data_IF_210778607367
#
_entry.id   IF_210778607367
#
_cell.length_a   1.000
_cell.length_b   1.000
_cell.length_c   1.000
_cell.angle_alpha   90.00
_cell.angle_beta   90.00
_cell.angle_gamma   90.00
#
_symmetry.space_group_name_H-M   'P 1'
#
loop_
_entity.id
_entity.type
_entity.pdbx_description
1 polymer ?
#
# COMPACT_ATOMS: atom_id res chain seq x y z
N UNK A 1 9.77 -18.58 -6.48
CA UNK A 1 11.21 -18.44 -6.30
C UNK A 1 11.88 -17.71 -5.17
N UNK A 2 12.16 -18.54 -4.18
CA UNK A 2 12.87 -17.70 -3.17
C UNK A 2 14.51 -17.15 -3.46
N UNK A 3 14.92 -16.29 -3.65
CA UNK A 3 16.31 -15.73 -3.63
C UNK A 3 16.95 -15.48 -2.24
N UNK A 4 17.81 -16.20 -1.74
CA UNK A 4 18.22 -15.93 -0.56
C UNK A 4 19.60 -15.50 -0.71
N UNK A 5 19.80 -14.01 -0.67
CA UNK A 5 20.64 -13.05 -0.28
C UNK A 5 21.31 -13.05 0.70
N UNK A 6 22.61 -13.63 0.44
CA UNK A 6 23.44 -13.05 2.25
C UNK A 6 23.26 -11.96 2.24
N UNK A 7 23.11 -11.88 4.05
CA UNK A 7 22.94 -11.32 5.14
C UNK A 7 21.53 -10.72 4.42
N UNK A 8 20.79 -10.38 3.63
CA UNK A 8 19.08 -10.02 4.11
C UNK A 8 18.14 -10.70 5.01
N UNK A 9 16.89 -9.81 5.57
CA UNK A 9 15.81 -10.44 6.62
C UNK A 9 15.70 -11.61 5.78
N UNK A 10 15.43 -12.68 6.70
CA UNK A 10 15.05 -13.99 6.63
C UNK A 10 13.54 -14.26 5.92
N UNK A 11 12.39 -13.04 6.12
CA UNK A 11 11.20 -12.68 5.18
C UNK A 11 11.36 -11.51 4.70
N UNK A 12 10.64 -11.68 3.81
CA UNK A 12 10.45 -9.98 2.69
C UNK A 12 8.69 -10.39 2.11
N UNK A 13 8.76 -9.01 2.34
CA UNK A 13 7.43 -8.80 1.41
C UNK A 13 7.77 -8.11 -0.15
N UNK A 14 7.96 -8.98 -1.44
CA UNK A 14 7.88 -8.25 -2.78
C UNK A 14 6.74 -7.54 -3.03
N UNK A 15 6.65 -6.55 -3.92
CA UNK A 15 5.83 -6.03 -4.87
C UNK A 15 6.95 -6.54 -6.31
N UNK A 16 6.10 -6.85 -7.30
CA UNK A 16 6.69 -6.83 -8.65
C UNK A 16 6.10 -5.87 -9.24
N UNK A 17 6.84 -4.28 -9.89
CA UNK A 17 6.78 -3.49 -10.44
C UNK A 17 6.24 -3.80 -11.92
N UNK A 18 7.22 -4.27 -12.78
CA UNK A 18 7.42 -4.98 -13.88
C UNK A 18 8.38 -6.73 -14.13
N UNK A 19 8.96 -7.07 -15.17
CA UNK A 19 9.34 -7.69 -15.18
C UNK A 19 10.69 -8.29 -14.73
N UNK A 20 11.00 -7.25 -14.88
CA UNK A 20 12.63 -7.16 -13.99
C UNK A 20 12.95 -5.91 -12.86
N UNK A 21 11.92 -5.03 -12.04
CA UNK A 21 11.93 -4.67 -11.64
C UNK A 21 11.10 -4.95 -10.34
N UNK A 22 11.40 -4.41 -9.02
CA UNK A 22 9.80 -4.43 -7.63
C UNK A 22 10.81 -4.13 -6.89
N UNK A 23 9.82 -3.92 -5.60
CA UNK A 23 10.19 -3.25 -4.09
C UNK A 23 10.07 -4.02 -3.13
N UNK A 24 10.82 -4.70 -2.23
CA UNK A 24 10.78 -5.19 -1.14
C UNK A 24 11.03 -4.43 -0.05
N UNK A 25 9.98 -5.23 1.13
CA UNK A 25 10.30 -4.93 2.69
C UNK A 25 10.38 -5.77 3.79
N UNK A 26 11.53 -5.80 4.46
CA UNK A 26 11.84 -6.58 5.33
C UNK A 26 10.21 -6.90 6.51
N UNK A 27 9.58 -8.20 6.35
CA UNK A 27 8.14 -8.21 6.92
C UNK A 27 8.69 -7.98 8.05
N UNK A 28 7.14 -7.96 8.30
CA UNK A 28 7.05 -7.27 10.13
C UNK A 28 5.93 -8.79 10.17
N UNK A 29 5.05 -8.71 11.48
CA UNK A 29 4.06 -9.69 11.56
C UNK A 29 2.94 -9.67 11.19
N UNK A 30 2.08 -10.60 10.17
CA UNK A 30 1.44 -10.79 9.47
C UNK A 30 0.14 -10.75 10.39
N UNK A 31 -1.30 -9.61 10.29
CA UNK A 31 -1.64 -9.25 11.23
C UNK A 31 -3.31 -10.37 9.88
N UNK A 32 -3.51 -10.20 9.64
CA UNK A 32 -4.90 -10.84 8.89
C UNK A 32 -4.74 -11.14 7.48
N UNK A 33 -5.19 -12.02 6.70
CA UNK A 33 -5.12 -12.36 5.02
C UNK A 33 -6.74 -12.72 4.73
N UNK A 34 -6.76 -12.92 3.49
CA UNK A 34 -7.90 -13.50 3.03
C UNK A 34 -8.32 -13.28 1.85
N UNK A 35 -9.02 -14.08 1.40
CA UNK A 35 -9.63 -13.48 -0.45
C UNK A 35 -11.18 -13.59 -0.27
N UNK A 36 -11.26 -12.33 -0.68
CA UNK A 36 -12.82 -11.62 -1.00
C UNK A 36 -12.98 -12.27 -2.13
N UNK A 37 -14.55 -11.92 -3.16
CA UNK A 37 -14.97 -12.15 -4.19
C UNK A 37 -14.53 -11.71 -5.01
N UNK A 38 -13.57 -10.88 -4.95
CA UNK A 38 -12.64 -10.24 -6.16
C UNK A 38 -11.25 -10.43 -6.07
N UNK A 39 -10.45 -10.14 -4.83
CA UNK A 39 -9.00 -10.05 -4.93
C UNK A 39 -8.55 -10.54 -3.45
N UNK A 40 -7.36 -11.25 -3.12
CA UNK A 40 -6.83 -10.78 -1.91
C UNK A 40 -5.91 -10.41 -1.49
N UNK A 41 -6.31 -9.86 0.12
CA UNK A 41 -5.88 -8.94 1.02
C UNK A 41 -4.93 -9.65 1.71
N UNK A 42 -4.01 -8.50 2.86
CA UNK A 42 -3.14 -8.61 3.24
C UNK A 42 -2.89 -7.55 4.08
N UNK A 43 -2.77 -7.97 5.82
CA UNK A 43 -2.54 -6.81 6.72
C UNK A 43 -1.15 -7.18 7.42
N UNK A 44 -0.39 -6.34 7.40
CA UNK A 44 0.87 -6.35 7.73
C UNK A 44 1.47 -5.10 8.97
N UNK A 45 1.67 -5.59 9.89
CA UNK A 45 2.08 -4.81 11.11
C UNK A 45 4.31 -4.19 11.19
N UNK A 46 4.33 -3.58 9.77
CA UNK A 46 5.90 -3.38 9.75
C UNK A 46 7.02 -2.75 10.19
N UNK A 47 7.97 -2.92 10.62
CA UNK A 47 9.28 -2.85 11.41
C UNK A 47 9.22 -0.99 10.54
N UNK A 48 9.28 -0.70 9.33
CA UNK A 48 9.62 0.49 8.77
C UNK A 48 8.11 1.45 8.83
N UNK A 49 7.27 1.02 8.20
CA UNK A 49 5.90 1.61 7.68
C UNK A 49 4.71 1.40 8.51
N UNK A 50 4.70 0.87 9.89
CA UNK A 50 3.67 0.62 10.63
C UNK A 50 2.42 -0.45 10.19
N UNK A 51 1.26 -0.32 10.09
CA UNK A 51 0.22 -1.44 9.39
C UNK A 51 0.62 -0.83 8.18
N UNK A 52 0.42 -2.18 7.15
CA UNK A 52 0.58 -1.65 5.96
C UNK A 52 -0.60 -2.64 5.26
N UNK A 53 -1.04 -2.29 4.65
CA UNK A 53 -2.62 -2.81 3.66
C UNK A 53 -1.83 -3.53 1.89
N UNK A 54 -2.49 -4.40 1.87
CA UNK A 54 -2.14 -5.03 0.53
C UNK A 54 -3.26 -5.51 0.29
N UNK A 55 -2.77 -5.40 -1.69
CA UNK A 55 -4.16 -6.07 -2.35
C UNK A 55 -3.33 -7.20 -3.53
N UNK A 56 -3.77 -7.92 -3.92
CA UNK A 56 -3.05 -9.17 -4.31
C UNK A 56 -1.72 -9.12 -4.74
N UNK A 57 -1.06 -8.81 -3.62
CA UNK A 57 0.68 -8.34 -3.65
C UNK A 57 1.04 -7.39 -4.16
N UNK A 58 0.44 -5.87 -4.35
CA UNK A 58 0.93 -4.82 -4.78
C UNK A 58 0.59 -4.11 -2.91
N UNK A 59 1.70 -3.09 -2.59
CA UNK A 59 1.20 -2.53 -1.71
C UNK A 59 0.38 -1.18 -2.02
N UNK A 60 -0.80 -0.94 -1.11
CA UNK A 60 -1.65 -0.51 -1.29
C UNK A 60 -1.73 1.52 -0.31
N UNK A 61 -1.71 0.95 1.20
CA UNK A 61 -1.51 2.08 1.40
C UNK A 61 -0.63 1.57 3.16
N UNK A 62 0.11 2.67 4.01
CA UNK A 62 0.87 2.29 5.18
C UNK A 62 0.77 3.34 6.11
N UNK A 63 0.61 3.18 7.35
CA UNK A 63 -0.23 4.35 8.33
C UNK A 63 1.29 5.32 8.23
N UNK A 64 2.23 4.88 7.88
CA UNK A 64 3.38 6.10 8.35
C UNK A 64 3.93 6.86 7.06
N UNK A 65 3.28 6.45 5.98
CA UNK A 65 3.85 6.74 4.70
C UNK A 65 2.38 7.61 3.59
N UNK A 66 1.18 7.07 4.03
CA UNK A 66 0.27 7.28 3.31
C UNK A 66 0.10 8.66 2.72
N UNK A 67 0.59 9.77 3.56
CA UNK A 67 -0.07 11.37 3.22
C UNK A 67 0.87 11.76 2.03
N UNK A 68 1.99 10.69 1.46
CA UNK A 68 3.04 11.21 0.43
C UNK A 68 2.10 10.83 -0.95
N UNK A 69 0.97 9.77 -1.01
CA UNK A 69 0.50 9.78 -1.83
C UNK A 69 -0.82 10.50 -1.62
N UNK A 70 -1.73 10.69 -0.26
CA UNK A 70 -2.99 10.94 -0.45
C UNK A 70 -3.17 12.49 0.04
N UNK A 71 -2.33 13.14 0.50
CA UNK A 71 -2.01 14.52 0.26
C UNK A 71 -1.83 15.20 -1.39
N UNK A 72 -1.30 14.36 -2.18
CA UNK A 72 -0.66 14.68 -3.63
C UNK A 72 -1.75 14.98 -4.40
N UNK A 73 -2.45 13.49 -3.56
CA UNK A 73 -4.13 12.66 -4.72
C UNK A 73 -4.70 13.74 -4.58
N UNK A 74 -5.41 14.09 -3.35
CA UNK A 74 -6.33 15.21 -2.49
C UNK A 74 -6.14 16.72 -3.01
N UNK A 75 -5.33 17.10 -2.54
CA UNK A 75 -4.96 18.25 -2.16
C UNK A 75 -5.12 19.35 -3.14
N UNK A 76 -3.69 18.60 -4.39
CA UNK A 76 -3.53 18.81 -5.57
C UNK A 76 -4.83 19.65 -6.37
N UNK A 77 -5.50 18.87 -6.95
CA UNK A 77 -7.28 18.69 -7.42
C UNK A 77 -7.99 19.80 -6.90
N UNK A 78 -8.19 19.16 -5.50
CA UNK A 78 -8.92 20.29 -4.54
C UNK A 78 -8.69 21.49 -4.91
N UNK A 79 -7.53 22.18 -4.70
CA UNK A 79 -6.86 23.25 -4.51
C UNK A 79 -6.99 24.24 -5.91
N UNK A 80 -6.98 23.71 -7.06
CA UNK A 80 -7.00 24.13 -8.39
C UNK A 80 -8.60 24.26 -8.41
N UNK A 81 -9.59 24.03 -7.93
CA UNK A 81 -10.76 23.83 -8.06
C UNK A 81 -11.31 24.97 -7.08
N UNK A 82 -11.10 26.17 -7.67
CA UNK A 82 -12.09 26.95 -6.62
C UNK A 82 -13.47 26.85 -6.75
N UNK A 83 -13.76 26.67 -5.38
CA UNK A 83 -15.63 26.09 -4.93
C UNK A 83 -15.96 25.06 -4.93
N UNK A 84 -14.58 23.83 -4.75
CA UNK A 84 -15.50 22.58 -4.93
C UNK A 84 -16.56 22.38 -3.51
N UNK A 85 -17.48 21.88 -4.17
CA UNK A 85 -18.16 21.46 -2.94
C UNK A 85 -19.26 20.05 -2.99
N UNK A 86 -18.60 19.54 -3.76
CA UNK A 86 -19.29 18.02 -4.59
C UNK A 86 -17.58 17.22 -5.09
N UNK A 87 -17.42 15.74 -4.37
CA UNK A 87 -16.48 15.13 -5.55
C UNK A 87 -16.69 13.55 -5.50
N UNK A 88 -16.30 12.96 -6.12
CA UNK A 88 -16.32 11.76 -6.28
C UNK A 88 -15.10 10.95 -6.07
N UNK A 89 -15.31 9.42 -5.37
CA UNK A 89 -14.08 9.01 -5.28
C UNK A 89 -14.55 7.47 -5.51
N UNK A 90 -13.71 7.29 -6.28
CA UNK A 90 -13.46 5.78 -6.85
C UNK A 90 -12.36 4.85 -6.41
N UNK A 91 -12.76 3.62 -5.79
CA UNK A 91 -11.61 2.99 -5.07
C UNK A 91 -11.87 3.65 -3.11
N UNK A 92 -10.76 4.04 -2.98
CA UNK A 92 -10.61 4.44 -1.38
C UNK A 92 -10.50 3.07 -0.88
N UNK A 93 -10.52 2.07 -0.77
CA UNK A 93 -11.00 0.95 -0.05
C UNK A 93 -10.14 1.20 1.45
N UNK A 94 -8.67 1.64 1.51
CA UNK A 94 -8.77 2.35 3.11
C UNK A 94 -8.67 3.58 3.65
N UNK A 95 -9.85 4.52 3.46
CA UNK A 95 -10.56 5.58 3.46
C UNK A 95 -9.68 6.97 3.98
N UNK A 96 -7.94 6.99 3.07
CA UNK A 96 -7.04 7.83 2.68
C UNK A 96 -7.44 9.01 2.04
N UNK A 97 -8.67 8.69 1.33
CA UNK A 97 -9.05 9.67 0.42
C UNK A 97 -10.48 9.92 0.40
N UNK A 98 -11.07 9.74 1.81
CA UNK A 98 -12.52 10.16 2.10
C UNK A 98 -12.45 11.84 2.67
#
# INVERSE_FOLDING_TARGET
MSVHVEGWPPELIPEFLCDDAGYFLKAGRLLERGHSEWQSYEVWDTPRFGRLFRLDGCFMTSERDEFYYHENLIHVPGLAHAGLRRALVIGGGDGGSA
#
